data_IF_927744767611
#
_entry.id   IF_927744767611
#
_cell.length_a   1.000
_cell.length_b   1.000
_cell.length_c   1.000
_cell.angle_alpha   90.00
_cell.angle_beta   90.00
_cell.angle_gamma   90.00
#
_symmetry.space_group_name_H-M   'P 1'
#
loop_
_entity.id
_entity.type
_entity.pdbx_description
1 polymer ?
#
# COMPACT_ATOMS: atom_id res chain seq x y z
N UNK A 1 13.15 -8.83 -8.75
CA UNK A 1 12.26 -10.21 -8.28
C UNK A 1 11.78 -9.65 -7.02
N UNK A 2 10.81 -8.98 -6.20
CA UNK A 2 10.58 -8.10 -4.93
C UNK A 2 11.28 -9.67 -3.61
N UNK A 3 11.88 -8.89 -3.07
CA UNK A 3 12.51 -9.75 -1.88
C UNK A 3 11.33 -10.08 -0.74
N UNK A 4 11.55 -11.41 -0.65
CA UNK A 4 10.56 -12.45 0.42
C UNK A 4 10.23 -11.21 2.00
N UNK A 5 10.16 -11.97 2.75
CA UNK A 5 9.71 -11.32 4.13
C UNK A 5 11.37 -11.74 4.73
N UNK A 6 11.82 -13.04 4.71
CA UNK A 6 13.07 -13.60 5.43
C UNK A 6 14.58 -12.80 4.88
N UNK A 7 14.54 -12.53 3.37
CA UNK A 7 15.36 -12.15 2.78
C UNK A 7 15.14 -9.92 3.25
N UNK A 8 14.32 -9.87 3.60
CA UNK A 8 14.20 -8.36 4.20
C UNK A 8 14.25 -8.25 5.57
N UNK A 9 14.11 -9.87 6.42
CA UNK A 9 14.77 -9.49 7.78
C UNK A 9 16.36 -9.22 7.30
N UNK A 10 17.14 -9.96 6.45
CA UNK A 10 18.27 -9.76 6.52
C UNK A 10 18.91 -8.35 6.64
N UNK A 11 18.69 -7.45 5.86
CA UNK A 11 18.43 -5.95 5.52
C UNK A 11 18.02 -5.16 7.24
N UNK A 12 17.24 -5.84 7.91
CA UNK A 12 16.60 -5.24 8.66
C UNK A 12 16.93 -5.32 10.13
N UNK A 13 18.33 -6.04 10.20
CA UNK A 13 18.62 -6.56 11.39
C UNK A 13 19.01 -5.90 12.81
N UNK A 14 18.90 -4.29 12.77
CA UNK A 14 18.69 -3.26 13.88
C UNK A 14 17.63 -3.08 14.57
N UNK A 15 16.83 -4.06 14.06
CA UNK A 15 15.34 -3.93 14.14
C UNK A 15 14.60 -5.24 15.67
N UNK A 16 13.64 -5.08 16.24
CA UNK A 16 12.69 -6.17 16.55
C UNK A 16 12.27 -7.16 15.20
N UNK A 17 11.99 -8.43 16.11
CA UNK A 17 11.58 -8.94 14.59
C UNK A 17 9.52 -8.36 14.72
N UNK A 18 9.16 -7.68 15.14
CA UNK A 18 7.88 -6.92 15.44
C UNK A 18 7.95 -5.76 14.11
N UNK A 19 8.95 -5.20 15.12
CA UNK A 19 9.19 -4.00 14.20
C UNK A 19 9.71 -4.35 12.33
N UNK A 20 10.44 -5.17 12.41
CA UNK A 20 10.84 -5.91 10.72
C UNK A 20 9.35 -6.28 9.96
N UNK A 21 8.78 -7.07 10.45
CA UNK A 21 7.08 -7.29 9.96
C UNK A 21 6.31 -5.52 9.63
N UNK A 22 6.50 -4.28 10.88
CA UNK A 22 6.07 -3.45 10.34
C UNK A 22 6.62 -2.88 9.26
N UNK A 23 7.55 -2.89 9.38
CA UNK A 23 8.69 -2.49 7.75
C UNK A 23 8.11 -2.89 6.82
N UNK A 24 8.03 -4.58 6.80
CA UNK A 24 7.90 -5.18 6.04
C UNK A 24 5.84 -5.36 4.97
N UNK A 25 5.30 -4.82 5.69
CA UNK A 25 4.08 -4.48 5.75
C UNK A 25 3.72 -3.27 5.15
N UNK A 26 4.78 -2.19 5.25
CA UNK A 26 4.68 -0.83 4.71
C UNK A 26 4.83 -0.92 3.24
N UNK A 27 6.33 -1.27 3.32
CA UNK A 27 6.99 -0.98 1.75
C UNK A 27 7.01 -2.11 1.17
N UNK A 28 6.36 -3.32 1.70
CA UNK A 28 6.79 -4.82 1.00
C UNK A 28 8.46 -5.05 0.61
N UNK A 29 8.50 -6.24 -0.57
CA UNK A 29 9.83 -7.12 -0.74
C UNK A 29 10.50 -5.85 -1.97
N UNK A 30 9.96 -4.60 -2.07
CA UNK A 30 10.55 -4.22 -3.13
C UNK A 30 12.40 -3.56 -2.18
N UNK A 31 13.25 -3.57 -3.26
CA UNK A 31 14.74 -3.55 -2.61
C UNK A 31 14.35 -2.36 -2.53
N UNK A 32 14.38 -1.35 -3.52
CA UNK A 32 14.29 -0.06 -4.07
C UNK A 32 13.55 0.54 -2.64
N UNK A 33 12.39 0.26 -2.01
CA UNK A 33 11.46 0.64 -1.16
C UNK A 33 12.23 0.66 0.34
N UNK A 34 12.75 -0.85 0.47
CA UNK A 34 13.43 -1.06 1.71
C UNK A 34 14.74 -0.04 1.89
N UNK A 35 15.14 0.04 0.86
CA UNK A 35 16.62 0.70 1.10
C UNK A 35 16.22 2.11 1.47
N UNK A 36 14.95 2.82 1.41
CA UNK A 36 14.43 4.43 1.83
C UNK A 36 14.64 3.91 3.75
N UNK A 37 14.75 2.70 3.90
CA UNK A 37 14.54 2.63 5.35
C UNK A 37 15.81 2.45 6.53
N UNK A 38 15.42 2.49 7.68
CA UNK A 38 16.59 2.88 8.28
C UNK A 38 16.73 1.58 9.73
N UNK A 39 17.64 0.22 9.95
CA UNK A 39 17.45 -0.21 10.69
C UNK A 39 17.54 0.23 12.06
N UNK A 40 18.10 1.38 12.43
CA UNK A 40 18.75 2.46 13.09
C UNK A 40 17.52 3.25 13.95
N UNK A 41 16.43 3.00 13.11
CA UNK A 41 15.27 4.29 13.37
C UNK A 41 14.26 3.69 13.80
N UNK A 42 12.88 3.44 15.20
CA UNK A 42 11.99 3.14 14.85
C UNK A 42 11.21 3.39 13.81
N UNK A 43 10.18 2.45 13.82
CA UNK A 43 9.13 2.74 12.73
C UNK A 43 8.51 3.89 12.75
N UNK A 44 7.78 4.59 13.60
CA UNK A 44 7.68 5.61 13.49
C UNK A 44 8.66 6.75 12.93
N UNK A 45 10.01 6.89 12.71
CA UNK A 45 10.78 7.45 12.86
C UNK A 45 11.03 7.54 11.31
N UNK A 46 11.12 6.00 11.12
CA UNK A 46 11.03 5.44 9.23
C UNK A 46 9.52 6.00 8.86
N UNK A 47 8.63 5.82 9.22
CA UNK A 47 7.40 6.51 8.45
C UNK A 47 7.96 8.05 8.73
N UNK A 48 8.06 8.95 9.37
CA UNK A 48 8.21 10.30 9.30
C UNK A 48 9.26 11.13 8.53
N UNK A 49 10.38 10.28 8.19
CA UNK A 49 11.43 10.26 7.34
C UNK A 49 11.19 9.87 5.71
N UNK A 50 10.15 9.36 5.55
CA UNK A 50 9.69 8.41 4.35
C UNK A 50 8.48 8.83 3.42
N UNK A 51 7.41 8.64 4.40
CA UNK A 51 6.08 8.73 3.87
C UNK A 51 5.63 10.43 4.36
N UNK A 52 5.94 10.71 5.49
CA UNK A 52 5.59 12.29 5.97
C UNK A 52 6.26 13.03 5.87
N UNK A 53 7.76 13.14 4.93
CA UNK A 53 8.80 13.84 4.52
C UNK A 53 8.56 14.54 2.65
N UNK A 54 8.54 15.37 2.65
CA UNK A 54 7.63 15.44 1.19
C UNK A 54 9.32 15.90 0.56
N UNK A 55 10.47 15.64 0.92
CA UNK A 55 11.36 15.53 0.30
C UNK A 55 12.03 14.38 -0.09
N UNK A 56 11.78 13.31 0.21
CA UNK A 56 11.64 11.51 0.93
C UNK A 56 11.40 11.31 -0.96
N UNK A 57 12.25 10.23 -1.56
CA UNK A 57 11.51 9.78 -2.45
C UNK A 57 10.04 9.04 -2.67
N UNK A 58 9.86 7.74 -1.23
CA UNK A 58 8.70 7.51 -1.05
C UNK A 58 7.48 8.41 -1.07
N UNK A 59 7.46 9.93 -0.89
CA UNK A 59 6.69 10.58 -0.70
C UNK A 59 5.65 11.08 -1.91
N UNK A 60 6.84 10.77 -2.82
CA UNK A 60 5.68 11.33 -4.15
C UNK A 60 5.80 9.98 -5.47
N UNK A 61 6.17 9.14 -4.81
CA UNK A 61 6.34 7.33 -5.56
C UNK A 61 5.23 6.95 -6.41
N UNK A 62 4.90 7.04 -5.74
CA UNK A 62 3.25 6.19 -6.30
C UNK A 62 2.59 6.79 -7.49
N UNK A 63 2.42 8.36 -7.13
CA UNK A 63 2.19 9.92 -7.87
C UNK A 63 3.81 9.57 -9.24
N UNK A 64 4.68 10.04 -9.19
CA UNK A 64 5.67 9.35 -10.15
C UNK A 64 5.56 8.42 -10.95
N UNK A 65 4.94 6.82 -10.60
CA UNK A 65 5.45 5.56 -11.51
C UNK A 65 4.27 5.73 -12.11
N UNK A 66 2.86 6.38 -11.45
CA UNK A 66 1.77 6.51 -12.56
C UNK A 66 1.79 7.13 -13.36
N UNK A 67 2.63 8.49 -13.69
CA UNK A 67 2.59 9.57 -14.09
C UNK A 67 3.74 9.11 -15.29
N UNK A 68 4.10 8.03 -14.77
CA UNK A 68 5.18 7.72 -16.13
C UNK A 68 5.05 6.48 -17.01
N UNK A 69 3.72 5.67 -16.27
CA UNK A 69 3.16 4.43 -16.76
C UNK A 69 2.11 4.45 -17.61
N UNK A 70 1.38 5.76 -17.27
CA UNK A 70 -0.31 5.67 -17.75
C UNK A 70 -0.33 7.51 -18.14
N UNK A 71 -1.24 7.17 -19.25
CA UNK A 71 -1.64 8.66 -19.35
C UNK A 71 -2.84 9.17 -18.62
N UNK A 72 -3.76 8.98 -17.99
CA UNK A 72 -4.61 9.70 -17.20
C UNK A 72 -4.71 9.23 -16.08
N UNK A 73 -3.54 9.44 -15.10
CA UNK A 73 -2.85 9.17 -13.32
C UNK A 73 -4.33 9.61 -12.62
N UNK A 74 -5.04 10.51 -13.25
CA UNK A 74 -6.21 10.81 -12.21
C UNK A 74 -7.40 9.64 -11.65
N UNK A 75 -8.03 9.31 -12.84
CA UNK A 75 -8.44 7.86 -12.35
C UNK A 75 -7.92 6.95 -11.68
N UNK A 76 -6.72 6.52 -12.33
CA UNK A 76 -5.70 5.70 -11.39
C UNK A 76 -5.75 5.55 -10.38
N UNK A 77 -5.42 6.63 -10.10
CA UNK A 77 -5.33 7.67 -8.42
C UNK A 77 -6.70 7.25 -7.70
N UNK A 78 -7.62 7.77 -8.05
CA UNK A 78 -8.93 7.65 -7.73
C UNK A 78 -9.41 6.07 -7.38
N UNK A 79 -9.32 5.40 -8.18
CA UNK A 79 -9.51 3.99 -8.06
C UNK A 79 -8.82 2.98 -7.19
N UNK A 80 -7.70 3.48 -6.84
CA UNK A 80 -6.63 2.81 -5.98
C UNK A 80 -7.03 3.03 -4.53
N UNK A 81 -7.24 4.49 -4.71
CA UNK A 81 -7.61 5.35 -3.82
C UNK A 81 -8.89 4.87 -2.83
N UNK A 82 -9.82 4.31 -3.75
CA UNK A 82 -11.28 3.74 -3.52
C UNK A 82 -10.71 2.46 -2.63
N UNK A 83 -10.40 1.33 -3.77
CA UNK A 83 -9.52 0.13 -2.72
C UNK A 83 -8.52 0.33 -1.81
N UNK A 84 -8.45 1.41 -1.22
CA UNK A 84 -7.18 1.29 -0.38
C UNK A 84 -7.95 1.92 1.04
N UNK A 85 -9.43 2.28 0.45
CA UNK A 85 -10.23 3.21 1.33
C UNK A 85 -11.35 2.05 2.20
N UNK A 86 -11.63 0.98 1.07
CA UNK A 86 -12.44 -0.10 1.56
C UNK A 86 -13.29 -0.51 0.25
N UNK A 87 -13.13 0.05 -1.06
CA UNK A 87 -14.66 -0.12 -1.87
C UNK A 87 -13.48 -1.68 -2.69
N UNK A 88 -14.10 -2.74 -2.51
CA UNK A 88 -13.41 -3.57 -3.05
C UNK A 88 -14.00 -4.28 -4.39
N UNK A 89 -15.34 -3.79 -4.73
CA UNK A 89 -16.51 -4.92 -6.22
C UNK A 89 -16.36 -3.65 -6.96
N UNK A 90 -16.19 -4.04 -8.29
CA UNK A 90 -16.17 -3.02 -9.44
C UNK A 90 -17.64 -2.43 -9.31
N UNK A 91 -18.41 -2.89 -8.46
CA UNK A 91 -19.67 -1.22 -8.15
C UNK A 91 -19.49 -0.77 -7.53
N UNK A 92 -19.04 -0.96 -6.55
CA UNK A 92 -18.71 -0.08 -5.08
C UNK A 92 -17.29 0.94 -5.82
N UNK A 93 -16.04 0.28 -6.55
CA UNK A 93 -15.20 1.11 -7.07
C UNK A 93 -15.73 2.29 -7.80
N UNK A 94 -16.52 1.65 -9.03
CA UNK A 94 -17.33 2.50 -10.09
C UNK A 94 -17.98 3.35 -9.62
N UNK A 95 -18.87 3.59 -8.50
CA UNK A 95 -19.48 4.59 -7.87
C UNK A 95 -18.82 5.50 -7.16
N UNK A 96 -17.99 4.91 -6.22
CA UNK A 96 -16.85 5.87 -5.64
C UNK A 96 -16.72 6.56 -6.47
N UNK A 97 -15.69 6.09 -7.96
CA UNK A 97 -14.92 7.18 -8.51
C UNK A 97 -15.67 7.93 -9.02
N UNK A 98 -17.36 7.60 -9.51
CA UNK A 98 -18.18 8.85 -10.25
C UNK A 98 -17.80 8.11 -11.99
N UNK A 99 -17.36 6.80 -12.10
CA UNK A 99 -17.06 6.55 -13.31
C UNK A 99 -18.26 5.04 -14.16
N UNK A 100 -18.30 4.71 -15.26
CA UNK A 100 -19.04 3.53 -15.68
C UNK A 100 -17.92 1.76 -14.97
N UNK A 101 -18.93 0.94 -15.17
CA UNK A 101 -17.72 -0.02 -14.91
C UNK A 101 -17.12 -0.98 -15.96
N UNK A 102 -17.32 0.04 -16.97
CA UNK A 102 -16.51 -0.24 -18.06
C UNK A 102 -15.55 0.23 -18.57
N UNK A 103 -15.06 1.96 -18.31
CA UNK A 103 -14.34 2.40 -17.65
C UNK A 103 -13.30 1.69 -16.94
N UNK A 104 -13.99 1.71 -15.45
CA UNK A 104 -13.06 1.18 -14.45
C UNK A 104 -12.38 -0.20 -14.49
N UNK A 105 -13.08 -0.88 -15.34
CA UNK A 105 -12.87 -2.21 -15.87
C UNK A 105 -11.49 -2.21 -16.73
N UNK A 106 -11.14 -1.41 -17.73
CA UNK A 106 -10.44 -0.65 -18.34
C UNK A 106 -9.03 -0.45 -17.70
N UNK A 107 -8.95 0.21 -16.77
CA UNK A 107 -7.94 0.99 -15.71
C UNK A 107 -7.76 0.04 -14.77
N UNK A 108 -8.42 -1.08 -14.02
CA UNK A 108 -8.36 -2.01 -13.49
C UNK A 108 -7.47 -3.24 -13.93
N UNK A 109 -7.78 -3.17 -14.88
CA UNK A 109 -6.69 -4.40 -16.18
C UNK A 109 -5.62 -3.92 -16.11
N UNK A 110 -5.07 -2.67 -16.26
CA UNK A 110 -3.53 -2.38 -16.34
C UNK A 110 -3.33 -1.99 -14.89
N UNK A 111 -3.82 -1.52 -13.93
CA UNK A 111 -3.32 -2.04 -12.69
C UNK A 111 -2.91 -3.12 -12.09
N UNK A 112 -3.57 -4.53 -12.84
CA UNK A 112 -3.83 -5.65 -12.15
C UNK A 112 -2.56 -6.22 -13.36
N UNK A 113 -2.26 -5.78 -14.40
CA UNK A 113 -0.42 -5.49 -15.23
C UNK A 113 0.51 -5.39 -14.98
N UNK A 114 0.13 -3.70 -13.77
CA UNK A 114 1.46 -3.16 -13.38
C UNK A 114 2.17 -4.13 -12.15
N UNK A 115 0.88 -5.15 -11.20
CA UNK A 115 1.19 -5.61 -10.29
C UNK A 115 0.80 -4.25 -9.01
N UNK A 116 -0.42 -3.86 -9.32
CA UNK A 116 -0.16 -2.80 -8.28
C UNK A 116 -1.77 -3.32 -7.45
N UNK A 117 -2.36 -3.88 -8.36
CA UNK A 117 -4.03 -4.26 -7.78
C UNK A 117 -3.67 -5.87 -8.25
N UNK A 118 -4.64 -6.71 -7.03
CA UNK A 118 -4.95 -7.82 -7.51
C UNK A 118 -6.62 -8.08 -7.81
N UNK A 119 -6.84 -9.05 -8.41
CA UNK A 119 -8.06 -9.39 -8.40
C UNK A 119 -8.05 -10.67 -8.02
N UNK A 120 -9.34 -11.28 -6.74
CA UNK A 120 -9.73 -12.55 -6.74
C UNK A 120 -10.83 -12.65 -6.59
N UNK A 121 -11.22 -13.58 -6.58
CA UNK A 121 -12.24 -14.19 -7.24
C UNK A 121 -12.30 -15.88 -5.67
N UNK A 122 -13.96 -15.63 -4.77
CA UNK A 122 -13.62 -16.53 -3.90
C UNK A 122 -14.18 -18.18 -4.30
N UNK A 123 -13.46 -18.97 -3.63
CA UNK A 123 -12.87 -20.09 -3.77
C UNK A 123 -14.80 -20.72 -3.89
N UNK A 124 -15.10 -21.96 -5.50
CA UNK A 124 -16.66 -22.01 -5.88
C UNK A 124 -17.35 -21.28 -6.56
N UNK A 125 -16.76 -19.89 -6.77
CA UNK A 125 -17.27 -18.83 -7.61
C UNK A 125 -16.87 -18.83 -9.11
N UNK A 126 -17.76 -19.16 -10.33
CA UNK A 126 -17.15 -19.30 -11.46
C UNK A 126 -17.80 -17.56 -12.22
N UNK A 127 -18.01 -16.76 -11.68
CA UNK A 127 -18.79 -15.75 -11.90
C UNK A 127 -17.89 -14.16 -11.54
N UNK A 128 -17.20 -13.72 -12.13
CA UNK A 128 -16.44 -12.30 -12.47
C UNK A 128 -17.34 -11.35 -11.54
N UNK A 129 -18.68 -11.59 -11.29
CA UNK A 129 -19.53 -10.85 -10.94
C UNK A 129 -19.63 -10.66 -9.14
N UNK A 130 -18.51 -11.73 -8.12
CA UNK A 130 -18.25 -11.63 -6.89
C UNK A 130 -16.66 -11.24 -6.75
N UNK A 131 -15.81 -11.25 -8.42
CA UNK A 131 -14.20 -10.82 -7.62
C UNK A 131 -14.26 -9.44 -6.96
N UNK A 132 -13.57 -9.85 -6.02
CA UNK A 132 -12.60 -8.71 -5.37
C UNK A 132 -11.63 -8.33 -5.51
N UNK A 133 -11.21 -6.68 -5.30
CA UNK A 133 -10.09 -6.20 -5.99
C UNK A 133 -9.31 -5.78 -4.87
N UNK A 134 -7.97 -5.68 -4.35
CA UNK A 134 -7.30 -5.37 -3.09
C UNK A 134 -6.02 -4.56 -4.06
N UNK A 135 -5.64 -3.77 -2.99
CA UNK A 135 -3.97 -3.50 -3.17
C UNK A 135 -2.64 -4.77 -2.97
N UNK A 136 -1.92 -4.62 -4.17
CA UNK A 136 -1.36 -6.20 -3.76
C UNK A 136 0.42 -5.26 -3.33
N UNK A 137 0.49 -4.16 -3.72
CA UNK A 137 1.76 -3.65 -3.67
C UNK A 137 1.74 -2.20 -2.21
N UNK A 138 2.48 -2.77 -1.12
CA UNK A 138 2.15 -2.72 0.26
C UNK A 138 2.71 -1.12 0.55
N UNK A 139 3.82 -0.92 0.05
CA UNK A 139 3.90 0.63 -0.22
C UNK A 139 3.37 1.38 -1.17
N UNK A 140 2.30 1.34 -2.15
CA UNK A 140 0.94 1.74 -2.65
C UNK A 140 0.04 1.86 -1.82
N UNK A 141 0.01 0.87 -1.41
CA UNK A 141 -1.32 0.47 -0.07
C UNK A 141 -1.29 1.31 1.35
N UNK A 142 -0.24 1.46 1.84
CA UNK A 142 0.32 2.31 2.87
C UNK A 142 -0.02 3.51 2.46
N UNK A 143 0.29 4.24 1.36
CA UNK A 143 0.72 5.36 0.69
C UNK A 143 -0.92 6.29 0.99
N UNK A 144 -1.50 4.93 -0.23
CA UNK A 144 -2.93 5.57 -0.60
C UNK A 144 -4.11 5.63 0.79
N UNK A 145 -3.59 4.33 1.77
CA UNK A 145 -4.50 4.94 3.21
C UNK A 145 -4.24 5.99 3.65
N UNK A 146 -3.09 6.55 3.93
CA UNK A 146 -2.67 7.93 5.41
C UNK A 146 -2.24 8.98 4.33
N UNK A 147 -1.49 8.76 3.18
CA UNK A 147 -0.61 10.04 2.46
C UNK A 147 -1.61 11.00 2.12
N UNK A 148 -3.02 10.75 1.22
CA UNK A 148 -3.69 11.84 0.39
C UNK A 148 -5.05 12.43 1.47
N UNK A 149 -5.09 11.82 1.95
CA UNK A 149 -5.71 12.29 2.99
C UNK A 149 -5.13 13.57 3.94
N UNK A 150 -3.98 13.28 4.44
CA UNK A 150 -3.06 14.12 5.41
C UNK A 150 -1.87 15.10 4.57
N UNK A 151 -1.71 14.98 3.39
CA UNK A 151 -1.00 15.99 3.04
C UNK A 151 -1.05 16.85 2.59
N UNK A 152 -1.98 17.94 3.18
CA UNK A 152 -2.22 19.04 3.27
C UNK A 152 -1.35 19.58 4.79
N UNK A 153 -1.45 18.45 6.00
CA UNK A 153 -1.03 18.56 6.79
C UNK A 153 0.43 18.48 6.51
N UNK A 154 0.78 17.53 6.12
CA UNK A 154 2.39 16.82 6.19
C UNK A 154 3.14 18.27 5.59
N UNK A 155 2.20 18.78 4.68
CA UNK A 155 3.06 20.26 3.73
C UNK A 155 2.98 21.22 4.69
N UNK A 156 2.59 21.57 5.63
CA UNK A 156 2.82 23.03 6.96
C UNK A 156 3.54 22.38 8.06
N UNK A 157 4.23 20.85 7.93
CA UNK A 157 5.23 20.28 8.76
C UNK A 157 4.86 19.83 10.21
N UNK A 158 3.48 19.51 10.01
CA UNK A 158 2.85 18.92 11.07
C UNK A 158 2.76 17.39 11.13
N UNK A 159 3.96 16.62 11.09
CA UNK A 159 4.48 15.62 10.71
C UNK A 159 3.88 14.61 12.39
N UNK A 160 4.21 15.03 13.33
CA UNK A 160 4.04 14.37 14.78
C UNK A 160 2.23 14.46 14.66
N UNK A 161 1.83 15.33 14.04
CA UNK A 161 0.27 15.29 14.37
C UNK A 161 -0.41 14.03 13.31
N UNK A 162 0.25 13.35 12.37
CA UNK A 162 -0.25 13.07 11.34
C UNK A 162 0.28 11.62 11.47
N UNK A 163 1.76 11.63 12.46
CA UNK A 163 1.90 10.22 12.91
C UNK A 163 1.05 10.15 13.94
N UNK A 164 0.91 9.89 15.12
CA UNK A 164 -0.04 10.11 16.08
C UNK A 164 -1.38 9.14 15.14
N UNK A 165 -2.07 9.96 14.20
CA UNK A 165 -3.51 9.71 13.81
C UNK A 165 -3.07 8.29 13.13
N UNK A 166 -1.65 7.95 12.63
CA UNK A 166 -1.21 6.87 11.66
C UNK A 166 -1.18 5.72 12.83
N UNK A 167 -0.22 5.87 13.58
CA UNK A 167 0.27 4.84 14.92
C UNK A 167 -1.17 4.32 15.31
N UNK A 168 -2.30 5.16 15.57
CA UNK A 168 -3.30 5.01 16.37
C UNK A 168 -4.12 3.77 14.92
N UNK A 169 -3.87 3.72 13.80
CA UNK A 169 -4.67 3.02 13.52
C UNK A 169 -3.62 1.68 12.44
N UNK A 170 -2.30 1.33 13.01
CA UNK A 170 -1.17 0.73 12.65
C UNK A 170 -0.92 -0.80 12.62
N UNK A 171 -1.83 -0.82 13.90
CA UNK A 171 -2.03 -2.39 14.21
C UNK A 171 -3.28 -2.74 13.52
N UNK A 172 -4.51 -1.82 13.46
CA UNK A 172 -5.73 -2.57 12.02
C UNK A 172 -5.17 -2.86 10.82
N UNK A 173 -4.40 -1.59 10.48
CA UNK A 173 -3.60 -1.77 8.89
C UNK A 173 -2.82 -3.15 8.88
N UNK A 174 -1.69 -3.39 10.32
CA UNK A 174 -1.32 -4.11 10.16
C UNK A 174 -2.06 -6.19 9.94
N UNK A 175 -3.46 -5.78 10.55
CA UNK A 175 -3.89 -6.90 9.96
C UNK A 175 -4.62 -7.04 9.10
N UNK A 176 -5.02 -6.19 7.85
CA UNK A 176 -5.01 -6.09 7.07
C UNK A 176 -3.92 -6.47 5.85
N UNK A 177 -3.13 -6.24 6.08
CA UNK A 177 -1.92 -6.44 5.18
C UNK A 177 -1.36 -7.93 5.37
N UNK A 178 -1.57 -8.37 6.67
CA UNK A 178 -1.74 -10.19 7.15
C UNK A 178 -2.17 -11.08 6.19
N UNK A 179 -4.02 -10.52 6.34
CA UNK A 179 -4.71 -11.35 5.51
C UNK A 179 -4.29 -11.24 3.92
N UNK A 180 -3.39 -10.79 3.63
CA UNK A 180 -3.26 -10.14 1.79
C UNK A 180 -1.96 -11.21 1.61
N UNK A 181 -1.35 -11.39 2.27
CA UNK A 181 -0.08 -12.51 2.00
C UNK A 181 -0.36 -13.80 2.50
N UNK A 182 -0.51 -14.68 0.98
CA UNK A 182 -0.49 -16.17 1.11
C UNK A 182 0.74 -17.19 1.82
N UNK A 183 -0.18 -17.36 2.91
CA UNK A 183 1.08 -18.85 3.95
C UNK A 183 2.50 -18.47 4.29
N UNK A 184 2.96 -17.63 4.17
CA UNK A 184 4.34 -17.66 4.61
C UNK A 184 4.49 -16.74 5.96
N UNK A 185 3.47 -16.00 6.35
CA UNK A 185 3.48 -15.37 7.56
C UNK A 185 3.75 -16.47 8.88
N UNK A 186 2.45 -17.32 8.38
CA UNK A 186 2.21 -18.66 9.66
C UNK A 186 3.40 -19.83 9.70
N UNK A 187 4.17 -19.59 9.20
CA UNK A 187 5.80 -20.52 9.84
C UNK A 187 6.44 -19.67 10.73
N UNK A 188 6.43 -18.69 10.64
CA UNK A 188 7.55 -17.63 11.07
C UNK A 188 6.91 -17.02 12.63
N UNK A 189 5.71 -17.32 12.89
CA UNK A 189 4.92 -16.68 13.27
C UNK A 189 4.98 -18.38 14.80
N UNK A 190 5.18 -18.90 14.64
CA UNK A 190 5.15 -20.02 15.67
C UNK A 190 6.32 -20.94 16.05
#
# INVERSE_FOLDING_TARGET
>A
MPFDFAECCTYLNGLSDEDKAYIYGIVGGTPQYLLQMSDKLSVGDNIKNTYLNPMSFLYEEPLNLLKQEVREPAIYNAIITAIATGYSRMSEISTKVGESTTVCSGYLKNLIDLGIVKKETPYGEKSSKKSIYSIEDNMFYFWYRFIPDNASVIARGAVDLVYKRIEAQLNDYMGKCLKRFDTVFMEIAY
#
